data_IF_708259914380
#
_entry.id   IF_708259914380
#
_cell.length_a   1.000
_cell.length_b   1.000
_cell.length_c   1.000
_cell.angle_alpha   90.00
_cell.angle_beta   90.00
_cell.angle_gamma   90.00
#
_symmetry.space_group_name_H-M   'P 1'
#
loop_
_entity.id
_entity.type
_entity.pdbx_description
1 polymer ?
#
# COMPACT_ATOMS: atom_id res chain seq x y z
N UNK A 1 19.62 -16.15 -6.18
CA UNK A 1 18.87 -14.35 -7.15
C UNK A 1 17.41 -13.98 -7.11
N UNK A 2 16.89 -13.58 -7.01
CA UNK A 2 14.86 -13.89 -7.68
C UNK A 2 14.99 -13.88 -9.02
N UNK A 3 14.10 -14.44 -9.41
CA UNK A 3 13.66 -14.45 -10.77
C UNK A 3 12.64 -14.00 -10.80
N UNK A 4 12.14 -12.71 -11.22
CA UNK A 4 11.10 -11.74 -11.80
C UNK A 4 10.56 -12.66 -12.71
N UNK A 5 9.88 -13.83 -12.51
CA UNK A 5 9.45 -14.37 -13.82
C UNK A 5 8.45 -14.04 -14.50
N UNK A 6 7.33 -12.92 -14.03
CA UNK A 6 6.20 -12.40 -14.60
C UNK A 6 6.23 -10.85 -14.21
N UNK A 7 6.32 -9.88 -15.09
CA UNK A 7 6.20 -8.72 -14.66
C UNK A 7 4.86 -8.50 -15.45
N UNK A 8 3.48 -7.94 -14.63
CA UNK A 8 2.34 -7.93 -15.54
C UNK A 8 1.88 -6.45 -15.37
N UNK A 9 1.03 -5.98 -15.89
CA UNK A 9 0.65 -4.15 -15.91
C UNK A 9 -1.14 -4.05 -15.74
N UNK A 10 -1.12 -3.98 -14.79
CA UNK A 10 -3.01 -3.54 -14.79
C UNK A 10 -3.24 -1.97 -14.62
N UNK A 11 -4.16 -1.80 -15.83
CA UNK A 11 -5.00 -0.93 -15.27
C UNK A 11 -6.32 -0.63 -15.33
N UNK A 12 -6.69 -0.19 -14.12
CA UNK A 12 -8.00 -1.29 -13.42
C UNK A 12 -9.32 0.24 -13.73
N UNK A 13 -8.77 1.75 -14.09
CA UNK A 13 -9.67 2.60 -14.82
C UNK A 13 -8.65 3.05 -16.10
N UNK A 14 -9.04 2.43 -17.31
CA UNK A 14 -8.08 2.87 -18.47
C UNK A 14 -8.52 4.11 -19.08
N UNK A 15 -7.88 4.84 -19.12
CA UNK A 15 -7.55 6.03 -19.90
C UNK A 15 -6.58 6.51 -20.64
N UNK A 16 -6.65 7.66 -21.55
CA UNK A 16 -4.93 7.86 -22.51
C UNK A 16 -3.65 7.61 -21.81
N UNK A 17 -3.66 8.19 -20.54
CA UNK A 17 -2.15 8.31 -20.32
C UNK A 17 -1.71 6.95 -19.38
N UNK A 18 -3.05 6.21 -18.69
CA UNK A 18 -2.42 5.14 -18.06
C UNK A 18 -2.52 4.16 -19.51
N UNK A 19 -3.17 3.76 -20.48
CA UNK A 19 -2.92 3.24 -22.10
C UNK A 19 -1.49 3.03 -22.63
N UNK A 20 -1.05 4.43 -22.81
CA UNK A 20 -0.14 4.87 -23.22
C UNK A 20 1.39 3.73 -22.01
N UNK A 21 1.01 4.54 -20.72
CA UNK A 21 2.33 3.70 -20.10
C UNK A 21 2.02 2.25 -20.21
N UNK A 22 1.02 1.84 -20.12
CA UNK A 22 0.74 0.15 -19.94
C UNK A 22 1.14 -0.34 -21.23
N UNK A 23 0.98 0.63 -22.52
CA UNK A 23 1.57 -0.15 -23.94
C UNK A 23 3.44 0.16 -23.94
N UNK A 24 3.18 1.20 -23.48
CA UNK A 24 5.00 0.94 -23.10
C UNK A 24 5.58 0.11 -22.13
N UNK A 25 4.98 -0.54 -20.88
CA UNK A 25 5.20 -0.99 -19.92
C UNK A 25 5.63 -2.73 -20.59
N UNK A 26 4.68 -3.19 -21.48
CA UNK A 26 4.79 -4.03 -21.68
C UNK A 26 6.08 -4.50 -22.65
N UNK A 27 6.09 -3.46 -23.76
CA UNK A 27 7.76 -3.50 -24.23
C UNK A 27 8.91 -3.65 -23.65
N UNK A 28 8.72 -2.82 -22.34
CA UNK A 28 10.28 -2.71 -21.74
C UNK A 28 9.95 -4.04 -20.45
N UNK A 29 9.17 -4.36 -19.96
CA UNK A 29 8.99 -5.56 -19.51
C UNK A 29 9.48 -7.00 -20.04
N UNK A 30 8.91 -7.05 -21.39
CA UNK A 30 9.36 -7.92 -22.52
C UNK A 30 10.94 -8.02 -23.11
N UNK A 31 11.39 -6.93 -22.59
CA UNK A 31 12.96 -6.88 -22.82
C UNK A 31 14.02 -7.22 -21.86
N UNK A 32 13.23 -6.68 -20.90
CA UNK A 32 13.91 -6.72 -19.54
C UNK A 32 13.85 -8.33 -19.13
N UNK A 33 12.41 -9.30 -19.59
CA UNK A 33 12.80 -10.74 -18.83
C UNK A 33 13.83 -11.57 -20.05
N UNK A 34 13.99 -10.87 -21.63
CA UNK A 34 15.38 -11.19 -21.89
C UNK A 34 16.86 -10.92 -21.42
N UNK A 35 16.43 -9.94 -21.01
CA UNK A 35 17.84 -9.29 -20.36
C UNK A 35 17.97 -10.25 -19.11
N UNK A 36 17.25 -10.32 -18.24
CA UNK A 36 17.03 -11.67 -17.33
C UNK A 36 17.95 -13.21 -17.54
N UNK A 37 17.37 -13.62 -19.06
CA UNK A 37 17.70 -14.56 -18.94
C UNK A 37 18.76 -14.79 -19.72
N UNK A 38 19.36 -13.99 -20.89
CA UNK A 38 21.37 -13.76 -21.38
C UNK A 38 22.02 -13.88 -20.32
N UNK A 39 21.34 -13.06 -18.97
CA UNK A 39 22.34 -12.69 -18.09
C UNK A 39 22.25 -13.93 -16.97
N UNK A 40 21.50 -14.75 -16.73
CA UNK A 40 21.60 -16.15 -16.42
C UNK A 40 21.25 -16.09 -14.87
N UNK A 41 20.38 -15.10 -14.22
CA UNK A 41 20.28 -14.74 -13.40
C UNK A 41 19.35 -16.04 -12.78
N UNK A 42 19.59 -16.13 -11.54
CA UNK A 42 18.97 -18.02 -11.30
C UNK A 42 18.14 -17.38 -9.55
N UNK A 43 17.11 -18.46 -9.53
CA UNK A 43 16.59 -18.29 -8.14
C UNK A 43 15.36 -18.40 -7.88
N UNK A 44 14.56 -17.29 -6.47
CA UNK A 44 12.99 -17.59 -6.48
C UNK A 44 11.92 -17.05 -7.61
N UNK A 45 10.93 -17.82 -7.23
CA UNK A 45 9.68 -17.16 -8.37
C UNK A 45 9.14 -16.46 -7.82
N UNK A 46 9.14 -14.82 -8.60
CA UNK A 46 8.48 -14.21 -8.13
C UNK A 46 7.65 -13.55 -9.46
N UNK A 47 6.47 -12.72 -9.15
CA UNK A 47 5.58 -12.01 -10.18
C UNK A 47 5.53 -10.20 -9.58
N UNK A 48 5.73 -9.46 -10.35
CA UNK A 48 5.77 -7.98 -10.21
C UNK A 48 4.87 -7.74 -10.75
N UNK A 49 3.31 -7.10 -10.27
CA UNK A 49 1.89 -6.41 -10.77
C UNK A 49 2.42 -4.92 -10.36
N UNK A 50 2.27 -4.51 -11.73
CA UNK A 50 2.68 -2.65 -12.16
C UNK A 50 0.85 -2.27 -11.84
N UNK A 51 0.43 -1.93 -10.51
CA UNK A 51 -0.81 -0.73 -10.82
C UNK A 51 -1.21 0.13 -11.79
N UNK A 52 -0.93 0.98 -12.39
CA UNK A 52 -1.22 2.36 -13.58
C UNK A 52 -2.80 2.76 -12.07
N UNK A 53 -2.50 4.12 -11.73
CA UNK A 53 -3.56 4.84 -11.14
C UNK A 53 -3.26 6.44 -11.63
N UNK A 54 -4.70 6.94 -11.14
CA UNK A 54 -4.28 8.31 -11.52
C UNK A 54 -3.58 9.01 -10.49
N UNK A 55 -3.05 10.27 -11.04
CA UNK A 55 -2.32 11.01 -9.93
C UNK A 55 -3.19 11.65 -8.58
N UNK A 56 -2.74 12.06 -7.79
CA UNK A 56 -3.41 12.95 -6.92
C UNK A 56 -3.64 14.46 -6.89
N UNK A 57 -4.39 14.97 -6.79
CA UNK A 57 -4.46 16.60 -7.73
C UNK A 57 -3.05 17.52 -7.05
N UNK A 58 -2.30 17.11 -5.88
CA UNK A 58 -1.10 17.97 -5.26
C UNK A 58 -0.07 16.93 -5.51
N UNK A 59 0.14 16.13 -6.52
CA UNK A 59 1.38 15.33 -6.54
C UNK A 59 2.61 16.00 -7.83
N UNK A 60 3.71 16.53 -7.36
CA UNK A 60 4.71 17.03 -8.12
C UNK A 60 5.45 16.18 -9.04
N UNK A 61 5.55 14.73 -10.59
CA UNK A 61 6.27 14.05 -10.77
C UNK A 61 5.74 12.70 -10.33
N UNK A 62 6.10 11.57 -10.88
CA UNK A 62 5.63 10.53 -10.79
C UNK A 62 6.02 9.95 -9.48
N UNK A 63 5.13 9.15 -8.62
CA UNK A 63 5.43 8.81 -7.65
C UNK A 63 5.35 7.01 -8.00
N UNK A 64 6.08 6.35 -7.23
CA UNK A 64 6.32 4.79 -7.28
C UNK A 64 6.04 4.41 -5.69
N UNK A 65 4.74 3.72 -5.11
CA UNK A 65 4.75 2.68 -4.29
C UNK A 65 4.99 1.44 -4.04
N UNK A 66 5.93 0.93 -3.38
CA UNK A 66 6.72 -0.41 -3.09
C UNK A 66 6.08 -1.31 -2.14
N UNK A 67 5.04 -2.65 -2.63
CA UNK A 67 4.70 -3.10 -1.20
C UNK A 67 5.73 -4.17 -1.10
N UNK A 68 6.49 -4.04 -0.01
CA UNK A 68 7.41 -4.83 0.33
C UNK A 68 7.55 -5.84 1.52
N UNK A 69 6.16 -6.11 1.45
CA UNK A 69 5.75 -6.95 3.13
C UNK A 69 5.07 -8.37 2.32
N UNK A 70 4.70 -8.41 0.98
CA UNK A 70 3.49 -9.26 0.88
C UNK A 70 4.63 -10.67 1.14
N UNK A 71 3.35 -11.58 1.24
CA UNK A 71 4.07 -12.97 1.58
C UNK A 71 4.54 -14.15 0.60
N UNK A 72 3.73 -13.86 -0.56
CA UNK A 72 2.87 -14.56 -1.32
C UNK A 72 3.79 -14.55 -2.73
N UNK A 73 5.23 -14.19 -2.78
CA UNK A 73 5.81 -13.83 -3.95
C UNK A 73 4.97 -13.16 -5.38
N UNK A 74 4.11 -12.38 -5.05
CA UNK A 74 3.19 -11.80 -6.15
C UNK A 74 3.51 -10.44 -5.19
N UNK A 75 4.35 -9.37 -6.09
CA UNK A 75 4.87 -8.06 -5.38
C UNK A 75 3.46 -6.97 -5.92
N UNK A 76 3.16 -6.11 -4.73
CA UNK A 76 2.62 -4.84 -5.28
C UNK A 76 3.31 -3.41 -5.84
N UNK A 77 3.45 -3.23 -7.19
CA UNK A 77 3.84 -2.05 -7.76
C UNK A 77 2.93 -0.99 -7.54
N UNK A 78 2.43 0.08 -7.06
CA UNK A 78 1.89 1.43 -7.45
C UNK A 78 2.13 2.15 -8.11
N UNK A 79 1.77 2.71 -9.22
CA UNK A 79 2.68 4.34 -9.99
C UNK A 79 1.07 4.63 -10.33
N UNK A 80 2.05 5.83 -10.07
CA UNK A 80 0.52 7.61 -10.37
C UNK A 80 1.56 7.82 -11.56
N UNK A 81 0.02 8.21 -12.57
CA UNK A 81 1.00 8.39 -13.78
C UNK A 81 0.20 9.36 -14.36
N UNK A 82 1.30 10.93 -14.41
CA UNK A 82 1.13 11.73 -14.74
C UNK A 82 -0.13 11.74 -16.06
N UNK A 83 -0.95 12.88 -16.30
CA UNK A 83 -1.94 12.34 -17.56
C UNK A 83 -0.86 13.39 -18.66
N UNK A 84 -0.19 13.94 -18.37
CA UNK A 84 0.87 14.28 -19.27
C UNK A 84 1.76 13.08 -20.57
N UNK A 85 1.24 12.24 -19.67
CA UNK A 85 1.88 10.79 -20.35
C UNK A 85 1.08 10.75 -21.56
N UNK A 86 -0.37 10.85 -21.74
CA UNK A 86 -1.25 11.18 -23.03
C UNK A 86 -0.37 11.41 -24.14
N UNK A 87 0.42 12.43 -23.93
CA UNK A 87 0.62 13.45 -25.35
C UNK A 87 2.07 13.30 -25.51
N UNK A 88 2.79 12.36 -24.58
CA UNK A 88 4.31 12.19 -24.81
C UNK A 88 4.33 11.20 -25.79
N UNK A 89 5.98 12.38 -26.28
CA UNK A 89 6.61 10.98 -27.33
C UNK A 89 6.51 9.20 -27.21
N UNK A 90 6.42 8.43 -27.55
CA UNK A 90 6.40 6.91 -27.03
C UNK A 90 7.87 6.77 -26.36
N UNK A 91 8.84 6.87 -27.12
CA UNK A 91 10.26 7.41 -26.43
C UNK A 91 10.17 7.62 -24.97
N UNK A 92 9.72 9.04 -24.43
CA UNK A 92 10.02 9.52 -23.29
C UNK A 92 8.85 8.59 -22.34
N UNK A 93 7.95 8.00 -22.81
CA UNK A 93 7.06 6.92 -22.53
C UNK A 93 8.00 5.89 -21.77
N UNK A 94 8.51 4.99 -22.73
CA UNK A 94 9.23 4.33 -22.58
C UNK A 94 10.23 4.70 -21.38
N UNK A 95 11.20 5.26 -21.98
CA UNK A 95 12.23 5.72 -20.88
C UNK A 95 11.66 6.09 -18.87
N UNK A 96 10.04 6.62 -19.15
CA UNK A 96 9.61 6.58 -17.91
C UNK A 96 9.10 5.33 -17.32
N UNK A 97 8.53 4.22 -17.89
CA UNK A 97 7.99 2.77 -17.49
C UNK A 97 9.44 2.35 -16.49
N UNK A 98 10.71 2.71 -17.61
CA UNK A 98 12.04 1.51 -17.41
C UNK A 98 12.13 3.00 -15.84
N UNK A 99 12.58 3.89 -15.93
CA UNK A 99 12.77 4.37 -14.43
C UNK A 99 11.85 3.88 -13.13
N UNK A 100 10.54 4.09 -13.66
CA UNK A 100 9.83 3.70 -12.65
C UNK A 100 10.20 1.53 -11.86
N UNK A 101 10.39 0.94 -13.23
CA UNK A 101 10.74 -0.72 -13.16
C UNK A 101 12.06 -0.33 -12.00
N UNK A 102 13.45 0.63 -12.23
CA UNK A 102 14.55 0.38 -11.78
C UNK A 102 13.78 0.73 -10.09
N UNK A 103 13.33 1.79 -10.05
CA UNK A 103 13.50 2.35 -8.40
C UNK A 103 12.42 1.25 -8.02
N UNK A 104 11.47 0.48 -8.65
CA UNK A 104 10.41 -0.21 -7.65
C UNK A 104 11.52 -1.97 -7.60
N UNK A 105 12.33 -2.44 -8.32
CA UNK A 105 12.56 -3.38 -8.51
C UNK A 105 14.26 -3.10 -7.23
N UNK A 106 14.79 -1.99 -7.79
CA UNK A 106 15.89 -1.77 -6.12
C UNK A 106 15.38 -1.22 -5.46
N UNK A 107 14.48 -1.24 -5.09
CA UNK A 107 13.35 -1.42 -3.44
C UNK A 107 13.10 -2.57 -3.37
N UNK A 108 12.53 -3.43 -4.10
CA UNK A 108 12.26 -5.19 -4.00
C UNK A 108 13.66 -5.38 -3.07
N UNK A 109 14.59 -5.42 -4.27
CA UNK A 109 16.26 -5.76 -4.18
C UNK A 109 16.41 -5.83 -2.29
N UNK A 110 16.33 -4.75 -2.23
CA UNK A 110 16.47 -3.92 -0.90
C UNK A 110 15.60 -5.35 0.12
N UNK A 111 14.46 -5.26 -0.19
CA UNK A 111 13.30 -5.94 0.81
C UNK A 111 13.32 -6.98 0.95
N UNK A 112 14.42 -7.81 -0.04
CA UNK A 112 14.21 -9.64 -0.22
C UNK A 112 15.76 -10.00 -0.54
N UNK A 113 16.56 -8.87 -0.08
CA UNK A 113 17.92 -9.23 -0.29
C UNK A 113 18.21 -10.09 -1.36
N UNK A 114 18.00 -9.31 -2.61
CA UNK A 114 18.40 -9.77 -3.84
C UNK A 114 19.62 -8.68 -4.34
N UNK A 115 19.90 -9.02 -5.31
CA UNK A 115 21.69 -8.42 -6.51
C UNK A 115 20.56 -7.19 -6.92
N UNK A 116 20.88 -6.20 -6.31
CA UNK A 116 20.19 -5.07 -6.81
C UNK A 116 20.99 -4.51 -8.34
N UNK A 117 22.51 -4.68 -8.32
CA UNK A 117 23.77 -4.88 -9.26
C UNK A 117 23.02 -5.37 -10.79
N UNK A 118 22.81 -6.58 -10.31
CA UNK A 118 22.14 -7.80 -11.76
C UNK A 118 21.06 -6.69 -12.22
N UNK A 119 19.94 -6.82 -11.39
CA UNK A 119 18.69 -6.23 -11.67
C UNK A 119 18.91 -4.86 -12.48
N UNK A 120 19.30 -3.98 -12.17
CA UNK A 120 19.99 -2.73 -12.71
C UNK A 120 20.94 -2.97 -14.20
N UNK A 121 21.42 -4.06 -14.17
CA UNK A 121 22.17 -4.10 -15.11
C UNK A 121 20.91 -5.02 -16.23
N UNK A 122 20.14 -5.39 -16.07
CA UNK A 122 19.10 -6.50 -16.67
C UNK A 122 18.20 -4.92 -17.34
N UNK A 123 17.89 -4.23 -16.81
CA UNK A 123 17.20 -2.83 -17.02
C UNK A 123 18.05 -2.25 -18.06
N UNK A 124 19.61 -1.62 -17.78
CA UNK A 124 20.15 -0.69 -18.69
C UNK A 124 20.30 -1.63 -20.03
N UNK A 125 20.39 -3.04 -20.19
CA UNK A 125 20.03 -3.94 -21.56
C UNK A 125 18.96 -3.97 -22.00
N UNK A 126 17.82 -3.75 -21.37
CA UNK A 126 16.37 -3.72 -21.98
C UNK A 126 15.99 -1.85 -22.06
N UNK A 127 17.03 -0.90 -21.70
CA UNK A 127 16.32 0.47 -21.93
C UNK A 127 17.71 0.33 -23.28
N UNK A 128 18.77 -0.25 -23.05
CA UNK A 128 19.68 -0.27 -24.65
C UNK A 128 18.90 0.10 -25.78
N UNK A 129 17.86 -0.81 -25.95
CA UNK A 129 17.03 -0.66 -27.62
C UNK A 129 16.01 -0.08 -27.40
N UNK A 130 15.91 1.40 -27.17
CA UNK A 130 14.73 1.83 -26.38
C UNK A 130 15.37 3.09 -26.78
N UNK A 131 16.47 4.03 -26.74
CA UNK A 131 17.07 4.92 -26.70
C UNK A 131 17.01 6.12 -27.91
N UNK A 132 16.14 7.58 -27.69
CA UNK A 132 15.36 8.31 -28.51
C UNK A 132 16.60 9.15 -28.82
N UNK A 133 16.32 9.56 -29.72
CA UNK A 133 17.73 10.88 -31.28
C UNK A 133 17.11 12.15 -30.29
N UNK A 134 16.58 12.66 -29.49
CA UNK A 134 16.10 13.17 -29.60
C UNK A 134 16.35 13.96 -27.78
N UNK A 135 16.10 15.22 -27.18
CA UNK A 135 16.38 15.49 -25.66
C UNK A 135 14.55 15.41 -25.40
N UNK A 136 14.83 14.23 -24.83
CA UNK A 136 13.15 13.65 -24.14
C UNK A 136 12.74 14.52 -22.84
N UNK A 137 11.66 14.23 -22.97
CA UNK A 137 10.79 14.81 -22.01
C UNK A 137 11.24 14.26 -20.38
N UNK A 138 11.29 14.97 -19.24
CA UNK A 138 11.79 14.23 -17.46
C UNK A 138 11.24 14.19 -17.10
N UNK A 139 10.53 12.98 -16.78
CA UNK A 139 9.42 12.94 -15.51
C UNK A 139 10.43 13.14 -14.28
N UNK A 140 10.65 13.52 -13.44
CA UNK A 140 10.91 13.36 -11.72
C UNK A 140 10.17 11.97 -11.23
N UNK A 141 10.73 10.97 -10.88
CA UNK A 141 10.01 9.40 -10.72
C UNK A 141 10.88 9.23 -9.16
N UNK A 142 9.93 9.24 -8.25
CA UNK A 142 10.51 8.84 -6.71
C UNK A 142 9.81 7.84 -6.38
N UNK A 143 10.96 6.99 -6.12
CA UNK A 143 10.17 5.73 -5.11
C UNK A 143 9.94 5.30 -3.94
N UNK A 144 8.55 5.47 -3.15
CA UNK A 144 8.71 4.88 -1.43
C UNK A 144 8.47 3.21 -1.44
N UNK A 145 9.32 2.40 -0.79
CA UNK A 145 8.50 1.67 -0.14
C UNK A 145 7.46 1.52 0.52
N UNK A 146 6.18 0.29 1.07
CA UNK A 146 5.44 0.23 2.02
C UNK A 146 5.49 -0.69 2.55
N UNK A 147 5.29 -1.27 3.61
CA UNK A 147 5.13 -1.66 4.76
C UNK A 147 6.45 -1.86 5.62
N UNK A 148 6.22 -2.57 6.82
CA UNK A 148 7.00 -2.76 7.89
C UNK A 148 8.68 -2.79 7.44
N UNK A 149 8.88 -3.54 6.83
CA UNK A 149 10.24 -3.84 5.87
C UNK A 149 10.58 -2.34 5.02
N UNK A 150 10.10 -1.52 4.89
CA UNK A 150 10.52 -0.71 4.23
C UNK A 150 10.64 1.26 5.43
N UNK A 151 11.91 1.36 4.81
CA UNK A 151 12.59 2.17 5.85
C UNK A 151 11.93 3.84 5.86
N UNK A 152 11.32 4.20 5.05
CA UNK A 152 10.56 5.51 4.31
C UNK A 152 9.06 4.88 4.94
N UNK A 153 8.41 4.21 5.07
CA UNK A 153 6.90 3.69 5.84
C UNK A 153 6.84 4.84 6.78
N UNK A 154 5.83 5.55 6.69
CA UNK A 154 5.44 6.65 7.81
C UNK A 154 4.42 6.20 8.84
N UNK A 155 4.61 6.45 10.01
CA UNK A 155 3.76 5.59 11.06
C UNK A 155 2.41 6.51 10.50
N UNK A 156 1.87 5.21 10.37
CA UNK A 156 0.35 5.18 9.95
C UNK A 156 -0.71 4.15 10.48
N UNK A 157 -1.88 4.94 10.62
CA UNK A 157 -2.73 3.79 11.56
C UNK A 157 -4.04 3.85 10.63
N UNK A 158 -3.88 2.43 10.08
CA UNK A 158 -5.84 2.44 9.19
C UNK A 158 -6.41 1.70 9.84
N UNK A 159 -7.73 1.91 8.99
CA UNK A 159 -8.99 1.00 9.11
C UNK A 159 -8.90 -0.11 7.60
N UNK A 160 -8.63 -1.51 8.19
CA UNK A 160 -8.73 -2.30 7.14
C UNK A 160 -10.03 -2.85 6.73
N UNK A 161 -10.54 -2.66 7.72
CA UNK A 161 -12.36 -3.18 7.22
C UNK A 161 -12.46 -4.03 8.12
N UNK A 162 -13.60 -4.64 7.81
CA UNK A 162 -14.51 -5.96 8.89
C UNK A 162 -14.63 -7.26 8.00
N UNK A 163 -15.10 -8.40 8.35
CA UNK A 163 -15.92 -9.54 7.79
C UNK A 163 -17.07 -9.12 7.18
N UNK A 164 -18.12 -9.84 6.79
CA UNK A 164 -19.37 -10.33 6.34
C UNK A 164 -19.85 -9.24 7.54
N UNK A 165 -21.25 -8.44 7.21
CA UNK A 165 -21.86 -7.88 8.07
C UNK A 165 -23.47 -8.83 8.72
N UNK A 166 -23.25 -9.95 8.28
CA UNK A 166 -24.16 -10.91 8.88
C UNK A 166 -24.96 -10.10 9.88
N UNK A 167 -26.08 -9.01 9.10
CA UNK A 167 -27.00 -8.59 9.83
C UNK A 167 -26.57 -8.01 11.36
N UNK A 168 -25.82 -7.19 10.62
CA UNK A 168 -25.04 -5.97 11.88
C UNK A 168 -26.63 -4.86 11.97
N UNK A 169 -26.77 -4.45 13.09
CA UNK A 169 -27.59 -3.23 12.98
C UNK A 169 -26.74 -2.37 12.29
N UNK A 170 -28.21 -1.75 11.56
CA UNK A 170 -27.34 -0.32 10.90
C UNK A 170 -27.23 1.05 11.49
N UNK A 171 -27.92 1.22 12.69
CA UNK A 171 -27.09 2.07 13.67
C UNK A 171 -25.75 1.81 14.27
N UNK A 172 -25.10 0.48 14.46
CA UNK A 172 -24.01 0.20 14.98
C UNK A 172 -22.99 0.25 14.31
N UNK A 173 -23.40 -0.03 12.94
CA UNK A 173 -22.81 -0.12 11.71
C UNK A 173 -22.09 1.17 11.47
N UNK A 174 -22.94 1.76 11.13
CA UNK A 174 -23.16 3.76 10.79
C UNK A 174 -21.79 4.43 11.69
N UNK A 175 -22.17 4.57 13.13
CA UNK A 175 -21.63 4.92 14.37
C UNK A 175 -19.91 4.46 14.34
N UNK A 176 -19.99 3.10 14.33
CA UNK A 176 -18.51 2.22 14.49
C UNK A 176 -17.96 3.32 12.91
N UNK A 177 -18.04 3.21 12.04
CA UNK A 177 -17.49 3.59 10.37
C UNK A 177 -16.99 4.83 10.85
N UNK A 178 -17.89 6.00 11.28
CA UNK A 178 -18.56 7.55 12.02
C UNK A 178 -17.17 7.47 12.82
N UNK A 179 -16.67 6.83 13.63
CA UNK A 179 -15.75 6.84 14.43
C UNK A 179 -14.77 6.48 14.28
N UNK A 180 -14.43 5.48 13.37
CA UNK A 180 -13.02 4.56 12.23
C UNK A 180 -12.97 5.32 11.24
N UNK A 181 -13.69 6.08 10.83
CA UNK A 181 -12.89 7.08 9.79
C UNK A 181 -12.07 8.08 10.14
N UNK A 182 -12.32 8.46 11.71
CA UNK A 182 -11.38 9.69 12.14
C UNK A 182 -9.82 9.03 12.62
N UNK A 183 -9.56 7.84 12.11
CA UNK A 183 -8.71 7.10 12.69
C UNK A 183 -7.67 7.89 11.53
N UNK A 184 -7.97 8.56 10.60
CA UNK A 184 -7.66 8.57 9.11
C UNK A 184 -7.02 10.51 9.58
N UNK A 185 -7.43 11.22 10.51
CA UNK A 185 -7.21 12.78 11.06
C UNK A 185 -5.52 12.98 11.34
N UNK A 186 -5.61 14.08 11.06
CA UNK A 186 -4.00 14.38 11.07
C UNK A 186 -3.76 14.63 12.92
N UNK A 187 -4.53 14.63 13.76
CA UNK A 187 -4.48 14.47 15.29
C UNK A 187 -4.59 12.95 15.89
N UNK A 188 -4.82 12.10 15.03
CA UNK A 188 -4.78 10.55 14.97
C UNK A 188 -3.60 9.76 14.33
N UNK A 189 -3.33 10.44 13.52
CA UNK A 189 -1.89 9.69 12.89
C UNK A 189 -0.59 10.45 13.68
N UNK A 190 -0.93 12.25 14.07
CA UNK A 190 -0.01 12.72 15.13
C UNK A 190 0.03 11.62 16.35
N UNK A 191 -0.88 11.17 16.75
CA UNK A 191 -0.84 10.52 17.96
C UNK A 191 -0.04 9.25 17.48
N UNK A 192 -0.98 8.57 16.31
CA UNK A 192 -0.01 7.20 16.44
C UNK A 192 1.49 7.43 15.78
N UNK A 193 2.26 8.35 15.24
CA UNK A 193 3.60 9.06 14.91
C UNK A 193 4.06 8.53 16.79
N UNK A 194 4.15 8.79 17.62
CA UNK A 194 4.72 7.93 19.03
C UNK A 194 4.77 6.92 19.34
N UNK A 195 3.96 6.03 18.35
CA UNK A 195 4.26 4.17 18.48
C UNK A 195 5.55 4.20 18.34
N UNK A 196 6.20 2.59 18.75
CA UNK A 196 7.31 2.09 18.97
C UNK A 196 6.81 1.56 17.51
N UNK A 197 6.04 1.04 16.82
CA UNK A 197 5.76 0.55 15.81
C UNK A 197 5.31 1.36 14.57
N UNK A 198 5.92 1.43 13.20
CA UNK A 198 5.10 2.39 12.56
C UNK A 198 3.59 1.99 12.06
N UNK A 199 3.44 0.69 11.37
CA UNK A 199 1.87 0.09 11.03
C UNK A 199 1.17 0.02 11.92
N UNK A 200 -0.08 0.34 12.06
CA UNK A 200 -1.43 0.38 12.94
C UNK A 200 -2.34 -0.54 12.02
N UNK A 201 -3.29 -1.35 12.17
CA UNK A 201 -4.19 -1.77 11.42
C UNK A 201 -5.39 -2.31 12.35
N UNK A 202 -6.68 -1.69 12.24
CA UNK A 202 -7.58 -1.71 12.87
C UNK A 202 -8.32 -2.48 11.71
N UNK A 203 -8.90 -4.07 12.59
CA UNK A 203 -10.33 -4.56 12.05
C UNK A 203 -11.46 -5.09 12.93
N UNK A 204 -12.48 -5.24 12.43
CA UNK A 204 -14.17 -5.10 13.03
C UNK A 204 -14.35 -6.68 12.75
N UNK A 205 -14.42 -7.70 13.31
CA UNK A 205 -15.33 -9.01 13.58
C UNK A 205 -16.85 -9.33 13.92
N UNK A 206 -17.43 -9.44 13.04
CA UNK A 206 -19.16 -9.87 13.76
C UNK A 206 -19.04 -10.88 14.08
N UNK A 207 -18.67 -12.12 13.55
CA UNK A 207 -19.01 -13.68 13.51
C UNK A 207 -17.46 -13.99 15.03
N UNK A 208 -17.14 -13.19 15.32
CA UNK A 208 -16.49 -13.71 16.42
C UNK A 208 -17.11 -14.30 17.70
N UNK A 209 -15.89 -15.50 18.00
CA UNK A 209 -17.02 -16.22 19.64
C UNK A 209 -17.57 -15.25 20.71
N UNK A 210 -17.09 -14.49 20.96
CA UNK A 210 -17.15 -13.57 21.81
C UNK A 210 -16.95 -12.21 21.63
N UNK A 211 -17.23 -11.09 22.26
CA UNK A 211 -17.41 -9.75 22.33
C UNK A 211 -15.65 -9.27 23.17
N UNK A 212 -15.41 -8.68 22.79
CA UNK A 212 -13.55 -7.79 22.56
C UNK A 212 -12.85 -6.84 22.12
N UNK A 213 -11.92 -6.12 22.64
CA UNK A 213 -11.28 -5.87 21.44
C UNK A 213 -9.95 -6.42 22.31
N UNK A 214 -8.95 -7.28 20.64
CA UNK A 214 -7.57 -7.74 20.88
C UNK A 214 -6.68 -6.76 20.35
N UNK A 215 -5.47 -6.97 20.56
CA UNK A 215 -4.51 -6.23 20.25
C UNK A 215 -3.03 -6.82 20.14
N UNK A 216 -2.37 -7.07 18.87
CA UNK A 216 -1.15 -8.21 18.56
C UNK A 216 -0.06 -7.26 17.95
N UNK A 217 0.76 -7.35 19.27
CA UNK A 217 2.14 -6.42 18.26
C UNK A 217 2.88 -7.30 17.86
N UNK A 218 3.58 -7.21 16.93
CA UNK A 218 4.79 -7.64 15.78
C UNK A 218 5.79 -6.32 15.93
N UNK A 219 6.11 -6.67 14.38
CA UNK A 219 6.76 -5.68 13.53
C UNK A 219 5.42 -4.94 12.89
N UNK A 220 4.28 -5.23 13.15
CA UNK A 220 3.09 -4.21 12.91
C UNK A 220 2.09 -4.33 14.34
N UNK A 221 0.97 -3.37 14.10
CA UNK A 221 0.18 -3.99 15.40
C UNK A 221 -0.84 -3.87 14.40
N UNK A 222 -1.46 -5.23 14.63
CA UNK A 222 -3.30 -5.14 14.27
C UNK A 222 -3.65 -5.52 15.67
N UNK A 223 -4.70 -4.53 15.69
CA UNK A 223 -6.14 -4.46 16.55
C UNK A 223 -6.83 -4.55 15.63
N UNK A 224 -8.17 -4.99 16.44
CA UNK A 224 -9.59 -6.13 16.18
C UNK A 224 -10.23 -5.67 17.65
N UNK A 225 -11.61 -4.95 17.15
CA UNK A 225 -12.91 -5.15 17.42
C UNK A 225 -13.50 -6.10 17.31
N UNK A 226 -14.03 -7.19 18.33
CA UNK A 226 -15.05 -8.38 18.07
C UNK A 226 -16.20 -8.20 18.61
N UNK A 227 -17.14 -8.30 17.83
CA UNK A 227 -18.03 -7.69 17.90
C UNK A 227 -19.34 -8.56 17.56
N UNK A 228 -19.70 -10.26 18.31
CA UNK A 228 -20.50 -10.85 17.55
C UNK A 228 -21.84 -10.38 17.09
N UNK A 229 -22.66 -10.21 16.36
CA UNK A 229 -23.88 -9.40 15.90
C UNK A 229 -24.82 -10.07 17.29
N UNK A 230 -25.20 -10.73 17.66
CA UNK A 230 -26.19 -11.72 18.66
C UNK A 230 -26.02 -10.51 19.82
N UNK A 231 -24.61 -9.71 19.83
CA UNK A 231 -24.19 -9.10 21.49
C UNK A 231 -24.84 -7.80 20.92
N UNK A 232 -24.84 -7.00 19.96
CA UNK A 232 -24.96 -5.72 19.03
C UNK A 232 -27.26 -5.64 19.44
N UNK A 233 -27.82 -6.75 19.47
CA UNK A 233 -28.86 -6.68 19.29
C UNK A 233 -29.32 -6.73 21.22
N UNK A 234 -28.64 -6.81 21.65
CA UNK A 234 -29.46 -7.10 23.16
C UNK A 234 -28.82 -5.54 23.96
N UNK A 235 -28.39 -4.75 23.05
CA UNK A 235 -27.79 -3.24 23.53
C UNK A 235 -28.16 -2.24 22.88
N UNK A 236 -27.97 -0.84 23.22
CA UNK A 236 -28.28 0.51 22.55
C UNK A 236 -26.90 0.64 21.67
N UNK A 237 -27.04 0.21 19.95
CA UNK A 237 -26.31 0.16 18.99
C UNK A 237 -25.23 0.83 19.13
N UNK A 238 -25.84 2.60 19.38
CA UNK A 238 -24.84 3.51 19.08
C UNK A 238 -23.44 3.36 20.41
N UNK A 239 -24.26 3.29 21.50
CA UNK A 239 -23.77 3.54 22.72
C UNK A 239 -22.39 2.34 22.89
N UNK A 240 -22.90 1.06 22.43
CA UNK A 240 -22.29 0.14 22.08
C UNK A 240 -20.83 0.25 20.95
N UNK A 241 -21.01 0.92 20.27
CA UNK A 241 -19.89 0.88 19.22
C UNK A 241 -19.33 2.28 19.52
N UNK A 242 -18.90 3.08 20.33
CA UNK A 242 -18.67 4.18 21.00
C UNK A 242 -17.88 3.17 22.35
N UNK A 243 -18.43 2.53 22.79
CA UNK A 243 -17.61 1.91 23.84
C UNK A 243 -16.22 1.07 23.76
N UNK A 244 -16.56 0.55 22.05
CA UNK A 244 -15.94 -0.63 21.39
C UNK A 244 -14.69 0.23 21.06
N UNK A 245 -14.96 1.04 20.41
CA UNK A 245 -13.62 2.28 19.68
C UNK A 245 -12.89 2.90 20.61
N UNK A 246 -13.64 3.05 22.10
CA UNK A 246 -13.02 4.09 23.22
C UNK A 246 -11.94 2.64 23.97
N UNK A 247 -12.78 1.56 24.52
CA UNK A 247 -11.76 0.02 24.47
C UNK A 247 -10.77 -0.27 23.80
N UNK A 248 -10.89 -0.12 22.19
CA UNK A 248 -10.15 -0.13 21.47
C UNK A 248 -8.71 0.77 21.43
N UNK A 249 -9.14 2.21 22.16
CA UNK A 249 -7.61 3.09 21.95
C UNK A 249 -7.22 2.74 23.20
N UNK A 250 -7.98 2.79 24.06
CA UNK A 250 -7.70 2.21 25.37
C UNK A 250 -6.78 1.36 25.01
N UNK A 251 -7.18 -0.12 24.94
CA UNK A 251 -5.96 -1.11 24.68
C UNK A 251 -4.29 -0.80 23.98
N UNK A 252 -5.00 -0.07 22.89
CA UNK A 252 -3.55 0.30 21.85
C UNK A 252 -2.85 1.65 22.89
N UNK A 253 -3.46 2.39 23.36
CA UNK A 253 -2.54 3.22 24.30
C UNK A 253 -1.18 2.44 25.58
N UNK A 254 -2.54 1.64 26.23
CA UNK A 254 -1.83 1.05 27.18
C UNK A 254 -1.05 -0.09 26.66
N UNK A 255 -1.02 -0.89 25.79
CA UNK A 255 -0.03 -2.08 25.02
C UNK A 255 0.70 -1.47 24.73
N UNK A 256 1.09 -0.06 24.22
CA UNK A 256 2.18 0.96 23.03
C UNK A 256 3.01 1.93 24.02
N UNK A 257 2.28 1.98 24.74
CA UNK A 257 2.92 3.16 25.90
C UNK A 257 2.79 4.20 25.76
N UNK A 258 1.35 4.53 24.70
CA UNK A 258 0.92 5.96 23.97
C UNK A 258 0.42 6.98 25.67
N UNK A 259 0.17 8.00 24.89
CA UNK A 259 -1.05 9.00 25.65
C UNK A 259 -1.97 9.12 25.16
N UNK A 260 -2.93 8.82 26.05
CA UNK A 260 -4.20 9.36 25.81
C UNK A 260 -4.98 9.26 24.27
N UNK A 261 -5.40 8.93 23.38
CA UNK A 261 -5.99 8.75 22.09
C UNK A 261 -6.37 10.77 21.98
N UNK A 262 -6.38 11.49 21.17
CA UNK A 262 -7.06 12.35 21.56
C UNK A 262 -8.62 12.11 20.80
N UNK A 263 -9.00 11.18 20.26
CA UNK A 263 -10.35 10.64 20.18
C UNK A 263 -11.01 10.31 21.75
N UNK A 264 -10.42 10.20 22.71
CA UNK A 264 -10.77 9.35 24.12
C UNK A 264 -11.10 11.03 24.46
N UNK A 265 -10.88 12.04 23.95
CA UNK A 265 -10.76 13.15 24.85
C UNK A 265 -12.40 14.17 24.20
N UNK A 266 -12.09 13.73 22.74
CA UNK A 266 -13.82 14.25 22.52
C UNK A 266 -15.12 13.93 22.89
N UNK A 267 -15.99 15.09 22.93
CA UNK A 267 -17.44 14.80 23.41
C UNK A 267 -17.97 13.21 22.50
N UNK A 268 -17.67 13.17 21.48
CA UNK A 268 -18.20 12.27 20.37
C UNK A 268 -18.05 11.06 21.39
N UNK A 269 -17.16 10.46 21.85
CA UNK A 269 -16.88 9.35 22.73
C UNK A 269 -18.03 9.33 24.04
N UNK A 270 -18.23 10.45 24.38
CA UNK A 270 -18.98 10.49 25.80
C UNK A 270 -20.24 9.96 25.65
#
# INVERSE_FOLDING_TARGET
MPRVRRLDVLVPDPDPARCAFAGAAERVVSAYGRAIEELGLVGPVSSVMVVAQRPDARQDGVVVLVDCDRPDSSETVRVRVPDDVADAAPPDVVRLVADVLDGALARLAVARGWDGAALSAALERARAGTEPSSPARRWTVRTEGRGVTAPEQPHELTVVGGGPDNGVPPAYDRELDRLLERFSDDAMQAWWSGSPVRIGQVWYWFDAPGPGVRVTVTRRVTAAIHRPVRSIREADPVMLARADVRALLVRLATRLDLPPAPLLLAEDLR
#
